data_IF_862297540649
#
_entry.id   IF_862297540649
#
_cell.length_a   1.000
_cell.length_b   1.000
_cell.length_c   1.000
_cell.angle_alpha   90.00
_cell.angle_beta   90.00
_cell.angle_gamma   90.00
#
_symmetry.space_group_name_H-M   'P 1'
#
loop_
_entity.id
_entity.type
_entity.pdbx_description
1 polymer ?
#
# COMPACT_ATOMS: atom_id res chain seq x y z
N UNK A 1 -8.07 -12.33 -2.61
CA UNK A 1 -6.87 -12.14 -3.47
C UNK A 1 -5.60 -11.77 -2.56
N UNK A 2 -4.30 -12.15 -3.44
CA UNK A 2 -2.82 -11.90 -2.43
C UNK A 2 -2.66 -10.71 -3.33
N UNK A 3 -1.22 -10.69 -2.52
CA UNK A 3 -0.42 -9.71 -3.52
C UNK A 3 0.05 -9.75 -4.65
N UNK A 4 1.09 -10.96 -4.82
CA UNK A 4 1.39 -11.55 -5.72
C UNK A 4 -0.02 -11.69 -7.03
N UNK A 5 -1.35 -11.94 -6.75
CA UNK A 5 -2.54 -11.88 -7.63
C UNK A 5 -2.72 -10.38 -8.14
N UNK A 6 -2.63 -9.72 -7.55
CA UNK A 6 -2.96 -8.10 -7.37
C UNK A 6 -1.27 -7.81 -8.36
N UNK A 7 -0.12 -8.06 -8.18
CA UNK A 7 0.94 -8.11 -8.95
C UNK A 7 0.94 -8.27 -11.08
N UNK A 8 0.00 -9.12 -10.45
CA UNK A 8 -0.04 -10.05 -11.84
C UNK A 8 -1.25 -9.24 -12.87
N UNK A 9 -2.52 -8.92 -11.77
CA UNK A 9 -3.47 -8.34 -12.49
C UNK A 9 -3.15 -6.99 -12.84
N UNK A 10 -2.22 -6.19 -12.14
CA UNK A 10 -1.85 -5.06 -12.40
C UNK A 10 -0.87 -4.99 -13.25
N UNK A 11 0.23 -5.77 -13.83
CA UNK A 11 1.06 -6.20 -14.69
C UNK A 11 0.49 -6.11 -16.34
N UNK A 12 -0.70 -7.33 -15.86
CA UNK A 12 -1.46 -7.46 -17.22
C UNK A 12 -2.43 -6.26 -17.78
N UNK A 13 -3.00 -5.32 -16.90
CA UNK A 13 -4.06 -3.96 -17.19
C UNK A 13 -3.62 -2.99 -16.98
N UNK A 14 -2.53 -2.86 -16.55
CA UNK A 14 -2.25 -1.45 -16.25
C UNK A 14 -0.77 -1.16 -16.31
N UNK A 15 0.37 -1.57 -15.63
CA UNK A 15 2.02 -1.59 -15.88
C UNK A 15 2.51 -2.99 -16.13
N UNK A 16 2.74 -2.81 -17.93
CA UNK A 16 3.31 -4.27 -18.38
C UNK A 16 5.16 -4.73 -17.92
N UNK A 17 5.35 -3.34 -17.65
CA UNK A 17 6.81 -3.17 -17.22
C UNK A 17 6.83 -3.29 -15.87
N UNK A 18 5.62 -3.53 -15.14
CA UNK A 18 5.42 -3.84 -13.68
C UNK A 18 6.94 -4.90 -13.52
N UNK A 19 7.70 -4.17 -12.21
CA UNK A 19 8.88 -5.21 -11.34
C UNK A 19 8.83 -5.58 -9.79
N UNK A 20 9.10 -6.61 -8.94
CA UNK A 20 9.21 -6.34 -7.78
C UNK A 20 10.21 -5.97 -7.56
N UNK A 21 10.26 -5.20 -6.58
CA UNK A 21 11.33 -5.00 -6.01
C UNK A 21 12.44 -6.12 -5.43
N UNK A 22 13.51 -6.03 -4.46
CA UNK A 22 14.39 -7.00 -3.79
C UNK A 22 14.63 -6.40 -3.28
N UNK A 23 14.59 -7.12 -1.52
CA UNK A 23 14.70 -7.13 -0.77
C UNK A 23 13.89 -6.25 0.60
N UNK A 24 12.70 -6.35 0.05
CA UNK A 24 11.80 -6.03 0.46
C UNK A 24 11.33 -7.38 1.60
N UNK A 25 11.52 -6.26 3.31
CA UNK A 25 10.71 -7.93 4.15
C UNK A 25 9.52 -8.30 3.78
N UNK A 26 8.43 -7.82 4.52
CA UNK A 26 7.09 -8.49 4.59
C UNK A 26 6.57 -7.46 3.83
N UNK A 27 6.52 -6.55 2.91
CA UNK A 27 5.97 -5.77 1.98
C UNK A 27 5.96 -6.35 0.75
N UNK A 28 4.95 -6.00 0.05
CA UNK A 28 4.91 -6.67 -1.51
C UNK A 28 5.10 -5.00 -2.21
N UNK A 29 6.55 -4.42 -2.51
CA UNK A 29 6.43 -3.51 -3.46
C UNK A 29 7.10 -3.78 -5.01
N UNK A 30 7.00 -2.70 -5.88
CA UNK A 30 7.19 -3.03 -7.15
C UNK A 30 7.41 -1.90 -7.71
N UNK A 31 8.15 -1.87 -9.37
CA UNK A 31 8.16 -0.70 -9.95
C UNK A 31 7.80 -0.73 -11.48
N UNK A 32 7.40 0.87 -11.65
CA UNK A 32 6.98 0.52 -13.02
C UNK A 32 8.00 1.68 -13.87
N UNK A 33 9.22 1.94 -14.48
CA UNK A 33 10.02 3.36 -14.78
C UNK A 33 9.13 3.44 -15.72
N UNK A 34 8.61 3.24 -16.84
CA UNK A 34 7.83 3.87 -17.79
C UNK A 34 6.50 4.67 -17.17
N UNK A 35 5.77 4.01 -16.16
CA UNK A 35 5.52 5.51 -15.05
C UNK A 35 5.66 6.16 -14.14
N UNK A 36 7.22 5.85 -13.83
CA UNK A 36 7.72 6.74 -12.30
C UNK A 36 7.42 6.26 -11.66
N UNK A 37 6.48 5.00 -11.12
CA UNK A 37 5.71 5.01 -9.89
C UNK A 37 6.56 3.88 -9.52
N UNK A 38 6.56 3.90 -7.39
CA UNK A 38 7.06 3.01 -6.76
C UNK A 38 6.35 2.47 -6.13
N UNK A 39 5.40 1.60 -5.93
CA UNK A 39 4.57 0.94 -5.49
C UNK A 39 4.67 0.00 -4.68
N UNK A 40 3.71 0.21 -3.02
CA UNK A 40 3.20 -0.50 -2.23
C UNK A 40 2.03 -1.30 -2.24
N UNK A 41 1.87 -2.50 -2.67
CA UNK A 41 0.74 -3.59 -3.10
C UNK A 41 0.11 -4.02 -1.44
N UNK A 42 -1.02 -3.52 -0.89
CA UNK A 42 -1.99 -3.98 -0.25
C UNK A 42 -3.65 -4.85 -0.21
N UNK A 43 -3.40 -6.32 -0.14
CA UNK A 43 -4.64 -6.83 -0.41
C UNK A 43 -5.67 -6.74 1.21
N UNK A 44 -6.98 -6.29 1.04
CA UNK A 44 -7.62 -6.71 2.24
C UNK A 44 -8.65 -7.34 2.43
N UNK A 45 -8.93 -8.03 3.27
CA UNK A 45 -10.24 -8.45 3.48
C UNK A 45 -11.53 -8.36 3.51
N UNK A 46 -11.59 -6.88 3.52
CA UNK A 46 -12.92 -6.02 4.29
C UNK A 46 -12.67 -4.62 3.15
N UNK A 47 -14.05 -4.20 3.08
CA UNK A 47 -13.95 -2.79 2.66
C UNK A 47 -14.70 -1.61 3.22
N UNK A 48 -13.33 -0.58 3.21
CA UNK A 48 -14.09 0.50 4.06
C UNK A 48 -13.75 1.78 3.23
N UNK A 49 -14.62 2.83 3.94
CA UNK A 49 -14.64 3.95 3.02
C UNK A 49 -12.93 4.72 3.24
N UNK A 50 -12.77 4.16 4.41
CA UNK A 50 -10.91 4.71 4.84
C UNK A 50 -10.19 3.74 5.19
N UNK A 51 -9.29 3.50 4.05
CA UNK A 51 -8.08 2.78 4.64
C UNK A 51 -6.83 2.53 5.31
N UNK A 52 -6.36 1.84 6.33
CA UNK A 52 -5.58 1.98 7.29
C UNK A 52 -4.31 2.20 6.58
N UNK A 53 -3.29 3.23 6.99
CA UNK A 53 -1.56 2.98 6.32
C UNK A 53 -1.58 3.31 8.25
N UNK A 54 -0.54 2.61 8.19
CA UNK A 54 0.75 2.36 9.26
C UNK A 54 2.51 3.45 8.94
N UNK A 55 2.09 4.50 9.84
CA UNK A 55 2.88 5.83 10.14
C UNK A 55 4.69 5.66 9.03
N UNK A 56 4.91 4.36 9.97
CA UNK A 56 6.52 3.79 9.17
C UNK A 56 6.22 3.30 7.99
N UNK A 57 5.54 2.80 7.71
CA UNK A 57 5.26 2.01 6.49
C UNK A 57 5.10 3.56 5.42
N UNK A 58 4.28 4.27 5.51
CA UNK A 58 4.23 5.50 4.71
C UNK A 58 5.52 6.36 4.38
N UNK A 59 6.38 6.77 5.89
CA UNK A 59 7.47 7.22 5.93
C UNK A 59 8.43 6.00 4.71
N UNK A 60 8.62 5.22 4.86
CA UNK A 60 9.37 3.99 4.07
C UNK A 60 8.94 4.27 3.20
N UNK A 61 7.56 3.93 2.36
CA UNK A 61 7.42 4.24 1.23
C UNK A 61 8.04 5.73 0.39
N UNK A 62 7.57 6.32 0.49
CA UNK A 62 8.20 7.98 0.48
C UNK A 62 9.87 7.82 0.22
N UNK A 63 10.25 7.60 0.66
CA UNK A 63 12.01 7.76 1.46
C UNK A 63 12.19 6.40 0.71
N UNK A 64 11.89 5.17 0.38
CA UNK A 64 12.19 4.70 -0.77
C UNK A 64 11.99 4.77 -2.10
N UNK A 65 10.75 5.99 -2.78
CA UNK A 65 10.40 5.80 -3.73
C UNK A 65 11.27 7.02 -4.12
N UNK A 66 12.31 7.95 -3.64
CA UNK A 66 13.41 8.85 -4.21
C UNK A 66 12.80 9.93 -5.13
N UNK A 67 13.40 9.88 -6.44
CA UNK A 67 12.44 10.50 -7.30
C UNK A 67 11.40 9.96 -7.92
N UNK A 68 11.36 8.71 -7.99
CA UNK A 68 9.85 8.24 -8.14
C UNK A 68 8.65 8.65 -7.57
N UNK A 69 7.24 8.38 -7.52
CA UNK A 69 5.97 8.55 -7.27
C UNK A 69 6.02 7.45 -6.31
N UNK A 70 5.91 7.90 -4.96
CA UNK A 70 4.97 6.90 -4.14
C UNK A 70 3.87 6.68 -4.68
N UNK A 71 3.28 5.44 -4.95
CA UNK A 71 2.26 4.95 -5.46
C UNK A 71 1.78 3.61 -3.53
N UNK A 72 0.70 3.92 -2.93
CA UNK A 72 -0.20 2.75 -2.08
C UNK A 72 -1.18 2.04 -2.97
N UNK A 73 -1.15 1.26 -3.12
CA UNK A 73 -2.30 0.43 -3.97
C UNK A 73 -2.77 -0.38 -3.45
N UNK A 74 -4.47 -0.03 -3.30
CA UNK A 74 -4.44 -1.54 -2.41
C UNK A 74 -6.10 -2.41 -3.10
N UNK A 75 -6.02 -3.48 -2.93
CA UNK A 75 -7.39 -4.29 -3.57
C UNK A 75 -7.96 -4.53 -2.49
N UNK A 76 -9.63 -4.26 -2.20
CA UNK A 76 -10.61 -4.86 -1.52
C UNK A 76 -11.67 -5.97 -2.05
N UNK A 77 -12.71 -5.87 -1.46
CA UNK A 77 -13.39 -6.74 -1.90
C UNK A 77 -14.27 -5.75 -3.31
N UNK A 78 -14.36 -4.95 -3.01
CA UNK A 78 -15.51 -3.86 -3.82
C UNK A 78 -14.36 -3.40 -4.78
N UNK A 79 -13.05 -3.38 -5.16
CA UNK A 79 -12.44 -3.20 -6.13
C UNK A 79 -10.79 -2.55 -5.71
N UNK A 80 -9.84 -2.04 -6.76
CA UNK A 80 -8.80 -1.64 -6.44
C UNK A 80 -8.81 -0.20 -6.50
N UNK A 81 -7.94 0.30 -5.40
CA UNK A 81 -7.75 1.97 -5.60
C UNK A 81 -6.25 2.18 -5.44
N UNK A 82 -5.62 3.30 -5.98
CA UNK A 82 -4.76 3.74 -6.06
C UNK A 82 -4.70 5.08 -5.65
N UNK A 83 -3.26 5.21 -4.45
CA UNK A 83 -3.72 6.31 -4.12
C UNK A 83 -1.63 7.02 -4.22
N UNK A 84 -1.98 8.15 -5.07
CA UNK A 84 -0.67 8.99 -5.28
C UNK A 84 -0.37 9.60 -3.95
N UNK A 85 0.73 9.41 -3.01
CA UNK A 85 0.85 9.57 -1.64
C UNK A 85 1.93 11.06 -2.19
N UNK A 86 2.31 11.75 -3.36
CA UNK A 86 2.58 12.54 -3.27
C UNK A 86 1.49 14.07 -3.17
N UNK A 87 0.42 13.50 -4.10
CA UNK A 87 -0.82 14.89 -4.07
C UNK A 87 -1.47 14.44 -2.77
N UNK A 88 -1.70 13.54 -2.15
CA UNK A 88 -3.08 13.20 -0.98
C UNK A 88 -2.23 13.50 -0.02
N UNK A 89 -2.78 14.51 0.63
CA UNK A 89 -2.77 14.75 2.01
C UNK A 89 -2.41 13.85 3.03
N UNK A 90 -1.24 14.13 3.57
CA UNK A 90 -1.11 13.25 4.61
C UNK A 90 -1.81 13.05 5.76
N UNK A 91 -1.95 12.06 5.91
CA UNK A 91 -3.05 11.63 6.99
C UNK A 91 -2.51 11.85 8.81
N UNK A 92 -3.22 12.42 9.48
CA UNK A 92 -3.31 12.43 10.51
C UNK A 92 -2.95 11.16 11.32
N UNK A 93 -2.14 11.35 12.36
CA UNK A 93 -1.14 10.33 13.33
C UNK A 93 -2.00 9.85 13.99
N UNK A 94 -2.62 8.61 14.33
CA UNK A 94 -2.83 8.68 15.99
C UNK A 94 -2.66 7.29 16.28
N UNK A 95 -2.45 6.88 17.82
CA UNK A 95 -1.69 5.78 18.63
C UNK A 95 -3.18 4.42 18.43
N UNK A 96 -2.52 3.58 18.24
CA UNK A 96 -3.58 2.15 18.06
C UNK A 96 -3.04 0.85 18.08
N UNK A 97 -3.76 -0.06 19.00
CA UNK A 97 -2.84 -0.80 19.13
C UNK A 97 -3.53 -2.15 17.58
N UNK A 98 -2.25 -2.67 17.41
CA UNK A 98 -1.66 -3.40 16.13
C UNK A 98 -1.37 -4.42 16.38
N UNK A 99 -1.47 -5.63 16.05
CA UNK A 99 -0.69 -6.68 15.75
C UNK A 99 0.65 -6.23 15.14
N UNK A 100 1.67 -7.20 16.28
CA UNK A 100 3.38 -7.12 15.36
C UNK A 100 3.60 -7.76 14.25
N UNK A 101 2.73 -8.64 13.60
CA UNK A 101 2.84 -9.23 12.70
C UNK A 101 1.41 -9.46 11.44
N UNK A 102 1.75 -9.59 10.73
CA UNK A 102 0.57 -10.08 10.02
C UNK A 102 0.18 -11.98 9.74
N UNK A 103 0.74 -12.68 10.13
CA UNK A 103 0.62 -13.78 10.82
C UNK A 103 -0.45 -13.85 11.75
N UNK A 104 -1.23 -15.10 11.92
CA UNK A 104 -2.91 -15.51 12.86
C UNK A 104 -2.35 -15.79 13.99
N UNK A 105 -1.00 -16.44 14.06
CA UNK A 105 -0.55 -17.27 15.10
C UNK A 105 -0.14 -16.56 15.68
N UNK A 106 0.04 -15.02 15.17
CA UNK A 106 1.01 -14.26 16.83
C UNK A 106 -0.42 -13.01 17.08
N UNK A 107 -0.38 -13.42 18.66
CA UNK A 107 -1.51 -12.41 18.85
C UNK A 107 -1.20 -11.56 19.61
N UNK A 108 0.06 -11.10 19.53
CA UNK A 108 0.92 -9.83 20.47
C UNK A 108 0.10 -8.67 19.67
N UNK A 109 0.49 -7.92 20.00
CA UNK A 109 -0.06 -6.20 19.74
C UNK A 109 0.75 -5.27 20.35
N UNK A 110 1.30 -4.33 19.75
CA UNK A 110 1.92 -2.83 19.79
C UNK A 110 1.38 -1.86 19.51
N UNK A 111 1.35 -0.76 20.31
CA UNK A 111 0.68 0.68 19.99
C UNK A 111 1.42 1.00 18.54
N UNK A 112 1.31 1.47 17.42
CA UNK A 112 1.31 1.84 16.51
C UNK A 112 1.02 3.15 16.04
N UNK A 113 1.45 4.46 15.11
CA UNK A 113 0.58 5.43 14.81
C UNK A 113 0.13 4.90 13.61
N UNK A 114 -1.29 5.43 13.08
CA UNK A 114 -1.47 4.69 12.23
C UNK A 114 -2.41 5.88 11.70
N UNK A 115 -2.42 6.21 10.51
CA UNK A 115 -3.68 7.13 9.55
C UNK A 115 -4.40 6.17 8.78
N UNK A 116 -5.63 7.03 7.98
CA UNK A 116 -6.26 6.61 7.16
C UNK A 116 -6.50 7.48 5.84
N UNK A 117 -6.29 6.69 4.67
CA UNK A 117 -6.52 7.49 3.34
C UNK A 117 -8.13 7.14 2.56
N UNK A 118 -8.69 8.20 2.58
CA UNK A 118 -10.30 8.21 2.57
C UNK A 118 -10.19 7.80 0.62
N UNK A 119 -11.58 6.80 0.02
CA UNK A 119 -10.99 6.37 -1.05
C UNK A 119 -11.50 7.74 -1.94
N UNK A 120 -12.15 8.89 -1.43
CA UNK A 120 -12.34 9.57 -2.29
C UNK A 120 -11.05 10.39 -2.57
N UNK A 121 -9.68 10.18 -2.81
CA UNK A 121 -8.83 10.29 -2.92
C UNK A 121 -7.86 9.37 -3.76
N UNK A 122 -8.65 7.86 -4.09
CA UNK A 122 -8.20 7.41 -4.59
C UNK A 122 -8.31 7.22 -6.09
N UNK A 123 -7.68 6.74 -6.72
CA UNK A 123 -7.99 6.38 -8.45
C UNK A 123 -8.08 5.31 -8.70
N UNK A 124 -9.64 4.58 -8.66
CA UNK A 124 -9.78 3.59 -9.63
C UNK A 124 -9.34 3.00 -10.55
N UNK A 125 -8.77 1.30 -10.10
CA UNK A 125 -8.00 0.86 -11.69
C UNK A 125 -8.71 -0.58 -11.61
#
# INVERSE_FOLDING_TARGET
MIEAELFDYLKDKHFPDLEKSEGAFDSFDCTTIEKNLYIELKCRHSHYPDLLIEEMKYRRLINQAGSMVPYYINSTPEGIYAFDLSRVPEPSWSEKWMPTTTEFSDTRKIMKLVGFLHLDYALPL
#
